data_IF_208242156446
#
_entry.id   IF_208242156446
#
_cell.length_a   1.000
_cell.length_b   1.000
_cell.length_c   1.000
_cell.angle_alpha   90.00
_cell.angle_beta   90.00
_cell.angle_gamma   90.00
#
_symmetry.space_group_name_H-M   'P 1'
#
loop_
_entity.id
_entity.type
_entity.pdbx_description
1 polymer ?
#
# COMPACT_ATOMS: atom_id res chain seq x y z
N UNK A 1 -3.22 -27.43 -7.73
CA UNK A 1 -3.16 -25.92 -7.91
C UNK A 1 -3.46 -25.20 -6.36
N UNK A 2 -2.95 -25.27 -5.06
CA UNK A 2 -3.05 -24.81 -3.87
C UNK A 2 -1.99 -24.17 -3.38
N UNK A 3 -2.13 -22.58 -3.37
CA UNK A 3 -0.60 -21.79 -2.84
C UNK A 3 -0.80 -20.58 -2.94
N UNK A 4 -1.39 -19.84 -3.12
CA UNK A 4 -2.15 -18.40 -2.64
C UNK A 4 -3.61 -18.05 -3.44
N UNK A 5 -4.17 -17.64 -2.55
CA UNK A 5 -5.63 -16.81 -2.66
C UNK A 5 -5.82 -15.46 -3.57
N UNK A 6 -4.21 -15.09 -4.01
CA UNK A 6 -3.71 -13.95 -4.56
C UNK A 6 -3.11 -14.17 -5.31
N UNK A 7 -3.38 -14.00 -6.89
CA UNK A 7 -1.91 -13.44 -7.69
C UNK A 7 -1.02 -12.55 -7.45
N UNK A 8 0.31 -12.32 -8.07
CA UNK A 8 1.17 -11.31 -8.26
C UNK A 8 0.56 -10.15 -8.87
N UNK A 9 -0.19 -10.70 -9.53
CA UNK A 9 -1.04 -9.06 -10.17
C UNK A 9 -1.65 -8.94 -9.17
N UNK A 10 -2.99 -9.29 -8.56
CA UNK A 10 -3.45 -8.96 -7.28
C UNK A 10 -3.41 -7.94 -6.34
N UNK A 11 -2.04 -8.39 -6.34
CA UNK A 11 -1.06 -7.65 -5.36
C UNK A 11 -0.81 -6.46 -5.73
N UNK A 12 -0.12 -6.36 -6.79
CA UNK A 12 0.10 -4.98 -7.83
C UNK A 12 -1.32 -4.02 -7.58
N UNK A 13 -2.23 -4.78 -8.22
CA UNK A 13 -3.46 -3.92 -7.81
C UNK A 13 -3.79 -3.54 -6.52
N UNK A 14 -4.01 -4.19 -5.51
CA UNK A 14 -4.17 -3.76 -4.24
C UNK A 14 -3.52 -2.83 -3.85
N UNK A 15 -1.94 -2.99 -4.27
CA UNK A 15 -1.00 -1.77 -4.10
C UNK A 15 -1.48 -0.01 -4.28
N UNK A 16 -2.00 -0.91 -5.58
CA UNK A 16 -2.28 0.57 -6.33
C UNK A 16 -3.37 1.56 -5.58
N UNK A 17 -4.75 0.33 -5.92
CA UNK A 17 -5.86 0.79 -4.94
C UNK A 17 -5.37 1.42 -3.34
N UNK A 18 -4.64 0.94 -2.89
CA UNK A 18 -3.88 1.51 -1.57
C UNK A 18 -3.14 3.11 -1.59
N UNK A 19 -2.19 2.98 -2.72
CA UNK A 19 -2.02 4.53 -3.12
C UNK A 19 -2.92 5.37 -3.33
N UNK A 20 -4.06 4.95 -4.33
CA UNK A 20 -5.03 5.98 -4.39
C UNK A 20 -5.67 6.32 -3.29
N UNK A 21 -6.08 5.77 -2.26
CA UNK A 21 -6.65 5.77 -0.58
C UNK A 21 -5.28 7.13 -0.74
N UNK A 22 -4.48 6.74 -0.53
CA UNK A 22 -3.18 7.07 0.37
C UNK A 22 -3.64 8.87 0.08
N UNK A 23 -3.61 8.98 -1.52
CA UNK A 23 -3.60 10.05 -2.50
C UNK A 23 -5.07 10.80 -1.80
N UNK A 24 -6.14 10.08 -1.77
CA UNK A 24 -7.35 10.87 -1.52
C UNK A 24 -7.66 11.13 -0.10
N UNK A 25 -6.70 10.66 0.58
CA UNK A 25 -6.82 10.91 2.72
C UNK A 25 -5.77 12.40 2.33
N UNK A 26 -4.68 12.60 1.69
CA UNK A 26 -3.91 13.37 1.73
C UNK A 26 -4.93 14.49 1.06
N UNK A 27 -5.59 14.79 -0.01
CA UNK A 27 -5.99 15.64 -0.86
C UNK A 27 -7.65 15.59 0.25
N UNK A 28 -7.67 14.82 0.88
CA UNK A 28 -9.30 15.52 1.95
C UNK A 28 -8.57 16.13 3.20
N UNK A 29 -6.83 15.98 3.39
CA UNK A 29 -6.31 16.59 4.31
C UNK A 29 -6.33 18.27 3.95
N UNK A 30 -5.76 17.95 2.74
CA UNK A 30 -5.09 19.81 2.29
C UNK A 30 -6.73 20.62 2.34
N UNK A 31 -7.59 19.82 1.70
CA UNK A 31 -9.04 20.60 1.45
C UNK A 31 -9.49 20.73 2.32
N UNK A 32 -9.31 19.94 3.96
CA UNK A 32 -9.77 20.56 5.22
C UNK A 32 -9.19 21.90 5.94
N UNK A 33 -7.78 21.86 5.82
CA UNK A 33 -6.85 22.62 6.13
C UNK A 33 -7.10 24.13 5.44
N UNK A 34 -7.30 23.86 3.82
CA UNK A 34 -7.59 25.20 3.56
C UNK A 34 -8.80 25.88 3.34
N UNK A 35 -10.01 24.69 3.96
CA UNK A 35 -11.53 25.18 4.23
C UNK A 35 -11.57 25.45 5.54
N UNK A 36 -10.57 25.24 6.72
CA UNK A 36 -10.51 25.54 8.15
C UNK A 36 -9.59 26.78 8.59
N UNK A 37 -8.99 27.48 7.60
CA UNK A 37 -7.84 28.43 7.89
C UNK A 37 -7.97 28.68 8.91
N UNK A 38 -9.22 30.12 8.71
CA UNK A 38 -9.11 30.79 9.70
C UNK A 38 -10.39 30.98 10.06
N UNK A 39 -11.33 29.33 10.00
CA UNK A 39 -12.86 29.35 10.51
C UNK A 39 -13.31 29.10 12.29
N UNK A 40 -11.99 29.86 13.47
CA UNK A 40 -12.02 29.85 14.58
C UNK A 40 -12.24 31.58 14.56
N UNK A 41 -12.41 32.52 13.46
CA UNK A 41 -12.31 33.82 13.72
C UNK A 41 -14.52 34.08 13.41
N UNK A 42 -15.23 32.91 12.79
CA UNK A 42 -16.34 32.97 13.16
C UNK A 42 -17.28 32.96 14.23
N UNK A 43 -16.66 32.28 15.33
CA UNK A 43 -17.03 32.23 16.26
C UNK A 43 -17.08 33.64 17.32
N UNK A 44 -18.62 33.50 17.71
CA UNK A 44 -18.57 34.74 19.08
C UNK A 44 -17.76 34.96 20.15
N UNK A 45 -16.91 33.76 20.35
CA UNK A 45 -16.01 33.66 21.61
C UNK A 45 -15.16 33.21 21.51
N UNK A 46 -14.15 32.86 22.37
CA UNK A 46 -12.94 32.89 22.45
C UNK A 46 -12.75 31.58 22.83
N UNK A 47 -13.16 30.58 23.41
CA UNK A 47 -14.08 29.33 24.10
C UNK A 47 -14.35 28.59 22.66
N UNK A 48 -15.14 28.98 22.24
CA UNK A 48 -15.82 28.56 21.10
C UNK A 48 -14.71 28.17 19.88
N UNK A 49 -13.63 29.59 19.27
CA UNK A 49 -12.60 29.75 18.44
C UNK A 49 -11.80 28.71 18.92
N UNK A 50 -11.45 28.60 20.42
CA UNK A 50 -10.34 27.19 20.69
C UNK A 50 -10.72 25.95 20.35
N UNK A 51 -12.02 25.39 20.85
CA UNK A 51 -12.58 23.91 20.54
C UNK A 51 -12.37 24.02 19.25
N UNK A 52 -12.45 24.44 18.10
CA UNK A 52 -12.88 24.69 16.70
C UNK A 52 -11.34 24.29 16.41
N UNK A 53 -10.26 24.99 16.78
CA UNK A 53 -8.81 24.90 16.41
C UNK A 53 -8.53 23.88 16.74
N UNK A 54 -8.65 23.24 18.25
CA UNK A 54 -8.54 21.93 18.36
C UNK A 54 -9.50 20.56 18.06
N UNK A 55 -10.38 20.47 17.14
CA UNK A 55 -11.03 19.87 16.39
C UNK A 55 -10.44 20.28 15.37
N UNK A 56 -10.19 20.67 14.46
CA UNK A 56 -9.22 21.21 13.01
C UNK A 56 -8.08 20.51 13.61
N UNK A 57 -7.28 20.90 14.09
CA UNK A 57 -6.36 20.55 14.35
C UNK A 57 -6.10 18.50 14.82
N UNK A 58 -7.13 18.25 15.31
CA UNK A 58 -7.02 16.86 15.72
C UNK A 58 -7.85 15.69 14.19
N UNK A 59 -8.62 16.54 13.83
CA UNK A 59 -8.64 16.29 12.38
C UNK A 59 -7.76 15.87 11.41
N UNK A 60 -6.90 16.61 10.85
CA UNK A 60 -5.98 17.20 10.26
C UNK A 60 -4.69 15.82 10.64
N UNK A 61 -4.59 15.88 12.17
CA UNK A 61 -3.73 15.05 12.35
C UNK A 61 -4.22 13.94 12.30
N UNK A 62 -5.50 13.40 12.33
CA UNK A 62 -5.77 11.68 12.20
C UNK A 62 -6.12 11.48 10.55
N UNK A 63 -6.33 12.44 9.80
CA UNK A 63 -5.87 12.35 8.49
C UNK A 63 -4.23 12.19 7.90
N UNK A 64 -3.45 12.64 8.59
CA UNK A 64 -2.23 12.64 8.34
C UNK A 64 -1.49 11.03 9.07
N UNK A 65 -1.93 10.86 9.87
CA UNK A 65 -1.50 9.36 10.47
C UNK A 65 -1.98 8.06 9.66
N UNK A 66 -3.33 8.62 8.97
CA UNK A 66 -4.34 7.61 8.23
C UNK A 66 -3.24 7.75 6.69
N UNK A 67 -2.87 8.97 6.67
CA UNK A 67 -1.93 8.77 4.98
C UNK A 67 -1.01 8.10 4.95
N UNK A 68 0.21 8.17 6.78
CA UNK A 68 1.08 7.34 6.73
C UNK A 68 0.51 6.01 6.44
N UNK A 69 -0.20 5.40 7.44
CA UNK A 69 -0.51 4.39 7.36
C UNK A 69 -0.92 3.23 6.21
N UNK A 70 -1.65 4.17 5.18
CA UNK A 70 -1.82 3.29 4.05
C UNK A 70 -0.48 3.38 2.75
N UNK A 71 0.57 4.44 3.01
CA UNK A 71 1.74 4.33 2.35
C UNK A 71 2.75 2.99 3.21
N UNK A 72 2.45 3.11 3.82
CA UNK A 72 3.12 1.66 5.09
C UNK A 72 2.49 0.41 4.28
N UNK A 73 1.09 0.22 3.78
CA UNK A 73 0.36 -0.63 3.90
C UNK A 73 0.57 -1.30 2.04
N UNK A 74 1.03 -0.12 1.57
CA UNK A 74 0.86 -0.37 -0.10
C UNK A 74 2.69 -0.49 -0.12
N UNK A 75 3.91 0.13 0.55
CA UNK A 75 4.76 -1.18 0.47
C UNK A 75 5.21 -1.93 1.33
N UNK A 76 4.46 -2.27 2.21
CA UNK A 76 4.52 -3.55 2.59
C UNK A 76 3.41 -4.55 1.63
N UNK A 77 2.87 -4.51 0.97
CA UNK A 77 2.58 -5.21 0.22
C UNK A 77 3.57 -5.36 -1.47
N UNK A 78 3.83 -4.33 -1.92
CA UNK A 78 5.31 -4.24 -2.96
C UNK A 78 6.21 -5.57 -2.52
N UNK A 79 6.66 -5.10 -1.22
CA UNK A 79 7.80 -6.20 -0.28
C UNK A 79 7.28 -7.46 -0.44
N UNK A 80 6.18 -7.76 -0.32
CA UNK A 80 5.16 -8.90 0.02
C UNK A 80 5.47 -9.61 -1.87
N UNK A 81 4.71 -8.82 -2.81
CA UNK A 81 4.81 -9.22 -4.00
C UNK A 81 6.38 -9.26 -4.66
N UNK A 82 7.34 -8.80 -4.32
CA UNK A 82 8.94 -8.69 -4.59
C UNK A 82 8.95 -10.44 -3.94
N UNK A 83 8.55 -10.19 -2.78
CA UNK A 83 9.06 -11.72 -1.90
C UNK A 83 8.55 -13.17 -3.02
N UNK A 84 7.36 -13.07 -3.55
CA UNK A 84 6.75 -13.76 -4.32
C UNK A 84 7.33 -14.20 -5.73
N UNK A 85 8.07 -12.65 -6.23
CA UNK A 85 8.87 -13.14 -7.54
C UNK A 85 9.86 -13.89 -7.60
N UNK A 86 10.59 -13.50 -6.42
CA UNK A 86 11.78 -13.99 -5.96
C UNK A 86 11.86 -15.57 -5.82
N UNK A 87 10.44 -16.29 -5.18
CA UNK A 87 10.19 -17.66 -4.83
C UNK A 87 10.43 -18.52 -6.07
N UNK A 88 9.38 -17.95 -6.67
CA UNK A 88 9.18 -18.20 -8.40
C UNK A 88 10.00 -17.99 -9.15
N UNK A 89 10.97 -17.07 -9.37
CA UNK A 89 12.34 -17.32 -9.71
C UNK A 89 13.14 -18.41 -9.33
N UNK A 90 13.38 -18.91 -8.11
CA UNK A 90 14.02 -20.10 -7.41
C UNK A 90 13.30 -21.28 -7.80
N UNK A 91 11.72 -21.31 -8.07
CA UNK A 91 11.17 -22.65 -8.00
C UNK A 91 11.79 -23.09 -9.39
N UNK A 92 11.63 -21.81 -10.77
CA UNK A 92 11.84 -22.05 -12.00
C UNK A 92 13.39 -22.48 -12.25
N UNK A 93 14.33 -22.04 -11.64
CA UNK A 93 15.22 -22.63 -11.37
C UNK A 93 16.35 -23.35 -11.24
N UNK A 94 15.12 -23.80 -10.12
CA UNK A 94 15.78 -25.62 -9.71
C UNK A 94 15.11 -26.62 -10.11
N UNK A 95 13.66 -26.20 -10.90
CA UNK A 95 13.13 -26.79 -11.92
C UNK A 95 14.07 -26.76 -13.20
N UNK A 96 14.30 -25.77 -13.96
CA UNK A 96 15.62 -25.55 -15.17
C UNK A 96 16.97 -26.30 -14.83
N UNK A 97 17.04 -26.72 -13.42
CA UNK A 97 18.32 -27.46 -13.05
C UNK A 97 17.86 -28.76 -13.24
N UNK A 98 17.10 -29.56 -12.82
CA UNK A 98 16.66 -30.62 -12.59
C UNK A 98 16.16 -31.55 -13.65
N UNK A 99 15.24 -30.79 -14.83
CA UNK A 99 14.72 -31.29 -16.37
C UNK A 99 15.92 -31.60 -16.94
N UNK A 100 16.71 -30.32 -17.31
CA UNK A 100 17.87 -30.70 -18.55
C UNK A 100 18.76 -32.02 -18.41
N UNK A 101 18.94 -32.81 -17.07
CA UNK A 101 19.82 -33.99 -17.26
C UNK A 101 19.05 -34.91 -17.19
N UNK A 102 17.29 -35.21 -17.33
CA UNK A 102 16.51 -36.48 -17.49
C UNK A 102 16.24 -36.44 -19.00
N UNK A 103 16.23 -35.51 -19.78
CA UNK A 103 15.84 -36.02 -21.24
C UNK A 103 16.59 -35.92 -22.06
N UNK A 104 17.93 -35.97 -21.61
CA UNK A 104 19.26 -36.14 -22.56
C UNK A 104 19.67 -37.45 -22.14
N UNK A 105 19.60 -38.24 -20.98
CA UNK A 105 19.72 -39.41 -20.54
C UNK A 105 18.54 -40.36 -20.59
N UNK A 106 17.66 -39.94 -21.13
CA UNK A 106 15.82 -40.90 -21.53
C UNK A 106 16.26 -40.88 -23.29
N UNK A 107 16.85 -39.98 -23.77
CA UNK A 107 16.49 -40.05 -25.84
C UNK A 107 18.24 -40.24 -26.32
N UNK A 108 19.51 -40.21 -25.36
CA UNK A 108 20.91 -40.17 -25.89
C UNK A 108 21.59 -40.90 -25.15
N UNK A 109 21.98 -42.02 -24.89
CA UNK A 109 22.71 -42.67 -24.43
C UNK A 109 22.86 -44.80 -25.08
N UNK A 110 24.09 -44.71 -25.96
CA UNK A 110 23.46 -45.84 -26.49
C UNK A 110 24.29 -47.48 -25.21
#
# INVERSE_FOLDING_TARGET
>A
MTGFFTSNDDLGDIASSVDDIESDVRSVRETWNSGTGDGAAAFATVECGAAFSDVRSGVAALLHDRAVKYAGVAESIREGRSAYERVEDAVSEAIDRVVPDQITDLFGGN
#
